data_IF_454665577350
#
_entry.id   IF_454665577350
#
_cell.length_a   1.000
_cell.length_b   1.000
_cell.length_c   1.000
_cell.angle_alpha   90.00
_cell.angle_beta   90.00
_cell.angle_gamma   90.00
#
_symmetry.space_group_name_H-M   'P 1'
#
loop_
_entity.id
_entity.type
_entity.pdbx_description
1 polymer ?
#
# COMPACT_ATOMS: atom_id res chain seq x y z
N UNK A 1 0.05 19.22 7.66
CA UNK A 1 0.56 18.41 7.43
C UNK A 1 1.51 17.87 8.32
N UNK A 2 1.95 17.14 8.90
CA UNK A 2 2.79 16.17 9.65
C UNK A 2 4.24 15.19 9.21
N UNK A 3 5.04 15.59 9.28
CA UNK A 3 5.91 14.57 8.11
C UNK A 3 7.09 14.17 9.09
N UNK A 4 7.48 12.74 8.75
CA UNK A 4 8.20 11.79 9.36
C UNK A 4 9.33 11.43 8.36
N UNK A 5 10.94 10.98 9.78
CA UNK A 5 11.62 11.01 8.62
C UNK A 5 11.55 9.34 8.44
N UNK A 6 11.81 9.09 6.85
CA UNK A 6 11.52 8.00 6.12
C UNK A 6 12.63 6.55 6.11
N UNK A 7 13.06 5.84 6.67
CA UNK A 7 13.82 5.07 6.65
C UNK A 7 15.51 5.93 6.89
N UNK A 8 16.25 5.32 6.62
CA UNK A 8 17.57 5.68 7.08
C UNK A 8 18.30 6.26 5.97
N UNK A 9 17.57 6.97 4.89
CA UNK A 9 17.46 8.21 3.85
C UNK A 9 17.61 9.18 4.10
N UNK A 10 16.97 9.63 5.37
CA UNK A 10 16.96 11.06 5.65
C UNK A 10 16.13 11.91 5.06
N UNK A 11 14.88 11.35 4.20
CA UNK A 11 14.07 12.16 3.10
C UNK A 11 12.56 12.19 4.92
N UNK A 12 12.11 13.64 4.72
CA UNK A 12 10.96 13.47 5.68
C UNK A 12 10.34 13.20 4.92
N UNK A 13 9.19 12.17 4.74
CA UNK A 13 7.38 11.87 4.05
C UNK A 13 6.17 12.85 4.83
N UNK A 14 5.67 12.70 4.44
CA UNK A 14 3.86 12.86 4.68
C UNK A 14 3.65 11.95 5.42
N UNK A 15 2.65 11.96 7.08
CA UNK A 15 2.41 10.84 7.21
C UNK A 15 0.90 10.10 6.75
N UNK A 16 0.37 10.74 5.57
CA UNK A 16 -0.09 10.31 4.58
C UNK A 16 0.07 9.89 3.54
N UNK A 17 0.39 9.12 2.74
CA UNK A 17 0.40 8.70 1.50
C UNK A 17 -0.24 8.89 0.15
N UNK A 18 -0.35 9.54 -0.63
CA UNK A 18 -1.58 9.15 -1.63
C UNK A 18 -1.13 8.10 -2.37
N UNK A 19 -2.11 7.00 -2.60
CA UNK A 19 -1.90 6.11 -3.22
C UNK A 19 -2.74 6.26 -4.82
N UNK A 20 -2.29 6.19 -5.86
CA UNK A 20 -2.88 6.40 -7.60
C UNK A 20 -2.74 5.03 -8.04
N UNK A 21 -3.93 4.83 -8.66
CA UNK A 21 -4.29 3.80 -9.02
C UNK A 21 -4.73 3.90 -10.76
N UNK A 22 -5.28 2.90 -11.36
CA UNK A 22 -6.14 3.19 -12.81
C UNK A 22 -7.50 3.81 -12.73
N UNK A 23 -8.48 3.65 -11.54
CA UNK A 23 -9.10 4.29 -11.13
C UNK A 23 -9.23 5.32 -10.69
N UNK A 24 -8.12 5.97 -10.66
CA UNK A 24 -8.16 7.81 -10.03
C UNK A 24 -7.58 8.30 -10.97
N UNK A 25 -7.58 8.09 -12.57
CA UNK A 25 -7.27 8.52 -13.90
C UNK A 25 -8.51 8.02 -14.72
N UNK A 26 -9.69 7.35 -13.77
CA UNK A 26 -10.42 6.65 -15.40
C UNK A 26 -11.46 8.06 -15.58
N UNK A 27 -11.86 9.45 -15.42
CA UNK A 27 -12.24 10.41 -15.68
C UNK A 27 -11.29 10.86 -16.92
N UNK A 28 -10.19 10.57 -16.67
CA UNK A 28 -9.10 11.13 -17.80
C UNK A 28 -7.80 11.81 -17.13
N UNK A 29 -6.76 12.16 -17.67
CA UNK A 29 -5.79 12.52 -17.05
C UNK A 29 -5.81 13.86 -16.06
N UNK A 30 -7.10 14.95 -16.26
CA UNK A 30 -6.78 15.76 -15.98
C UNK A 30 -7.23 15.32 -14.31
N UNK A 31 -8.33 14.49 -14.75
CA UNK A 31 -9.08 13.98 -12.73
C UNK A 31 -7.52 13.48 -11.63
N UNK A 32 -6.89 12.67 -12.38
CA UNK A 32 -5.51 12.26 -11.62
C UNK A 32 -4.69 13.28 -11.53
N UNK A 33 -4.56 14.58 -12.75
CA UNK A 33 -3.58 15.73 -12.08
C UNK A 33 -4.12 16.67 -10.75
N UNK A 34 -5.70 16.89 -11.50
CA UNK A 34 -6.23 17.66 -10.00
C UNK A 34 -6.30 16.86 -8.76
N UNK A 35 -6.39 15.81 -8.68
CA UNK A 35 -6.20 14.37 -7.09
C UNK A 35 -4.81 15.10 -6.38
N UNK A 36 -3.85 14.84 -7.10
CA UNK A 36 -2.53 15.19 -7.01
C UNK A 36 -2.03 16.68 -6.56
N UNK A 37 -2.76 17.48 -7.05
CA UNK A 37 -2.68 19.07 -6.17
C UNK A 37 -3.70 19.10 -5.53
N UNK A 38 -4.80 18.53 -5.41
CA UNK A 38 -5.29 18.62 -4.26
C UNK A 38 -4.46 18.15 -3.73
N UNK A 39 -3.48 17.33 -3.19
CA UNK A 39 -2.83 16.56 -2.15
C UNK A 39 -1.48 17.22 -1.84
N UNK A 40 -1.08 18.00 -3.14
CA UNK A 40 0.32 18.83 -2.72
C UNK A 40 -0.35 20.14 -1.66
N UNK A 41 -1.60 20.68 -2.05
CA UNK A 41 -2.19 21.78 -0.97
C UNK A 41 -1.95 21.15 -0.01
N UNK A 42 -2.84 20.27 0.51
CA UNK A 42 -2.95 19.13 1.54
C UNK A 42 -1.62 19.25 2.20
N UNK A 43 -0.55 19.39 1.13
CA UNK A 43 1.12 18.74 2.06
C UNK A 43 1.28 17.40 2.16
N UNK A 44 0.61 16.58 1.38
CA UNK A 44 1.56 15.51 0.67
C UNK A 44 2.81 15.80 0.23
N UNK A 45 3.50 14.94 0.46
CA UNK A 45 4.45 14.84 -0.11
C UNK A 45 5.23 13.37 -0.66
N UNK A 46 4.34 12.35 -0.39
CA UNK A 46 4.05 10.81 -0.39
C UNK A 46 3.53 10.16 -1.49
N UNK A 47 3.96 9.66 -2.46
CA UNK A 47 3.03 9.28 -3.73
C UNK A 47 3.39 7.70 -3.70
N UNK A 48 2.15 7.03 -4.09
CA UNK A 48 2.48 5.26 -4.59
C UNK A 48 1.73 5.48 -6.12
N UNK A 49 2.29 4.93 -6.87
CA UNK A 49 1.66 4.08 -8.03
C UNK A 49 1.19 2.32 -7.81
N UNK A 50 0.20 1.98 -7.85
CA UNK A 50 -0.13 0.69 -7.57
C UNK A 50 0.17 -0.11 -8.65
N UNK A 51 0.43 0.41 -9.69
CA UNK A 51 0.78 0.00 -10.89
C UNK A 51 1.90 0.26 -11.53
N UNK A 52 2.52 -0.53 -12.77
CA UNK A 52 3.54 0.40 -13.46
C UNK A 52 2.97 0.47 -14.47
N UNK A 53 1.60 1.19 -14.73
CA UNK A 53 1.02 1.98 -15.99
C UNK A 53 1.78 3.05 -16.24
N UNK A 54 2.72 3.28 -17.40
CA UNK A 54 2.67 4.78 -18.41
C UNK A 54 2.12 5.73 -17.87
N UNK A 55 0.83 5.19 -18.33
CA UNK A 55 -0.19 6.43 -18.27
C UNK A 55 -0.10 7.21 -17.66
N UNK A 56 -0.76 6.52 -16.01
CA UNK A 56 -0.54 6.83 -14.17
C UNK A 56 0.65 7.40 -14.20
N UNK A 57 1.92 6.90 -14.21
CA UNK A 57 3.09 7.72 -14.32
C UNK A 57 3.36 9.00 -14.90
N UNK A 58 3.39 9.05 -16.29
CA UNK A 58 2.99 10.02 -17.03
C UNK A 58 2.00 11.07 -16.12
N UNK A 59 1.18 10.84 -15.90
CA UNK A 59 -0.23 11.47 -15.35
C UNK A 59 0.39 12.36 -13.99
N UNK A 60 1.32 11.41 -13.24
CA UNK A 60 2.23 12.15 -11.84
C UNK A 60 3.15 12.56 -12.32
N UNK A 61 3.86 12.70 -13.23
CA UNK A 61 5.43 13.03 -13.75
C UNK A 61 5.06 14.58 -14.11
N UNK A 62 4.04 14.91 -14.74
CA UNK A 62 3.48 16.47 -15.51
C UNK A 62 2.97 16.99 -14.11
N UNK A 63 2.14 16.73 -13.22
CA UNK A 63 1.54 17.52 -12.17
C UNK A 63 2.88 17.72 -11.23
N UNK A 64 3.73 16.77 -10.97
CA UNK A 64 4.68 16.67 -9.92
C UNK A 64 6.06 17.38 -10.77
N UNK A 65 5.91 18.39 -11.94
CA UNK A 65 7.57 18.73 -13.18
C UNK A 65 7.64 19.62 -12.59
N UNK A 66 7.15 20.50 -11.56
CA UNK A 66 7.66 21.72 -11.02
C UNK A 66 7.89 21.76 -9.74
N UNK A 67 7.91 21.16 -9.08
CA UNK A 67 7.88 20.75 -7.62
C UNK A 67 9.68 19.64 -8.07
N UNK A 68 10.75 20.68 -7.03
CA UNK A 68 11.86 19.72 -6.70
C UNK A 68 11.92 18.38 -6.16
N UNK A 69 12.29 17.70 -6.94
CA UNK A 69 11.80 16.03 -7.16
C UNK A 69 12.81 15.41 -5.55
N UNK A 70 13.72 16.18 -5.05
CA UNK A 70 13.89 16.27 -3.82
C UNK A 70 13.28 16.06 -2.69
N UNK A 71 12.03 16.47 -2.80
CA UNK A 71 11.33 16.73 -1.74
C UNK A 71 10.08 15.98 -1.97
N UNK A 72 9.78 14.88 -2.67
CA UNK A 72 8.45 14.36 -2.82
C UNK A 72 9.49 12.82 -3.02
N UNK A 73 8.23 12.20 -2.44
CA UNK A 73 8.78 10.53 -2.23
C UNK A 73 7.75 9.76 -3.09
N UNK A 74 8.32 9.53 -4.46
CA UNK A 74 7.45 8.29 -5.46
C UNK A 74 7.21 6.71 -5.34
N UNK A 75 6.59 5.97 -4.80
CA UNK A 75 6.97 4.86 -4.93
C UNK A 75 6.24 3.93 -6.10
N UNK A 76 6.99 2.80 -6.59
CA UNK A 76 6.25 2.26 -7.85
C UNK A 76 6.01 0.68 -7.02
N UNK A 77 4.76 0.14 -7.37
CA UNK A 77 4.00 -0.91 -7.30
C UNK A 77 4.59 -2.18 -8.03
N UNK A 78 5.20 -3.21 -8.49
CA UNK A 78 5.88 -3.92 -9.28
C UNK A 78 5.27 -5.50 -8.72
N UNK A 79 5.20 -5.80 -10.47
CA UNK A 79 4.84 -7.90 -9.92
C UNK A 79 3.23 -8.05 -10.42
N UNK A 80 2.06 -7.15 -9.98
CA UNK A 80 1.05 -7.19 -10.19
C UNK A 80 0.81 -7.50 -11.82
N UNK A 81 1.64 -6.64 -12.55
CA UNK A 81 1.54 -6.13 -13.89
C UNK A 81 1.13 -4.46 -13.79
N UNK A 82 1.02 -4.46 -15.06
CA UNK A 82 0.64 -2.69 -15.41
C UNK A 82 -1.18 -2.31 -15.36
N UNK A 83 -1.69 -3.20 -14.53
CA UNK A 83 -3.28 -2.73 -15.08
C UNK A 83 -3.86 -3.51 -16.41
N UNK A 84 -3.37 -3.31 -17.65
CA UNK A 84 -4.08 -3.47 -18.61
C UNK A 84 -4.45 -4.72 -18.95
N UNK A 85 -5.00 -4.90 -19.74
CA UNK A 85 -5.71 -6.05 -20.18
C UNK A 85 -4.84 -7.12 -20.50
N UNK A 86 -4.41 -8.78 -20.04
CA UNK A 86 -3.66 -9.02 -20.58
C UNK A 86 -1.74 -8.63 -19.70
N UNK A 87 -1.82 -8.01 -18.85
CA UNK A 87 -0.69 -7.90 -18.24
C UNK A 87 -0.76 -8.63 -17.27
N UNK A 88 -0.05 -9.91 -17.27
CA UNK A 88 0.01 -11.06 -16.26
C UNK A 88 1.38 -10.47 -15.11
N UNK A 89 1.04 -11.08 -14.41
CA UNK A 89 2.37 -11.56 -12.58
C UNK A 89 3.01 -11.78 -12.97
N UNK A 90 4.32 -10.65 -12.74
CA UNK A 90 5.29 -11.01 -13.56
C UNK A 90 6.78 -10.36 -12.50
N UNK A 91 7.63 -11.53 -11.50
CA UNK A 91 8.34 -10.80 -11.24
C UNK A 91 9.70 -11.66 -11.43
N UNK A 92 9.77 -11.97 -12.70
CA UNK A 92 11.31 -12.08 -13.63
C UNK A 92 11.85 -10.64 -13.65
N UNK A 93 13.13 -11.13 -13.21
CA UNK A 93 14.15 -9.81 -13.72
C UNK A 93 14.05 -8.96 -14.98
N UNK A 94 13.75 -9.09 -15.99
CA UNK A 94 13.66 -8.44 -17.88
C UNK A 94 11.80 -8.45 -17.20
N UNK A 95 10.91 -8.70 -16.76
CA UNK A 95 9.85 -7.72 -16.54
C UNK A 95 9.72 -6.73 -15.44
N UNK A 96 10.64 -6.94 -14.23
CA UNK A 96 10.49 -5.85 -13.24
C UNK A 96 11.72 -4.79 -13.59
N UNK A 97 12.48 -4.88 -14.52
CA UNK A 97 13.66 -3.71 -14.91
C UNK A 97 12.76 -3.25 -16.16
N UNK A 98 12.30 -4.08 -17.20
CA UNK A 98 11.07 -2.89 -18.17
C UNK A 98 9.97 -2.55 -17.78
N UNK A 99 9.10 -2.82 -16.30
CA UNK A 99 8.36 -1.84 -16.49
C UNK A 99 8.80 -0.71 -15.50
N UNK A 100 10.00 -1.33 -14.34
CA UNK A 100 10.39 0.38 -13.92
C UNK A 100 10.98 1.49 -15.45
N UNK A 101 11.77 0.84 -16.13
CA UNK A 101 12.61 1.34 -17.00
C UNK A 101 10.94 2.37 -17.77
N UNK A 102 10.29 1.73 -18.46
CA UNK A 102 8.80 2.13 -18.75
C UNK A 102 8.10 3.52 -18.12
N UNK A 103 8.00 3.17 -16.77
CA UNK A 103 7.44 4.18 -15.79
C UNK A 103 8.12 5.09 -15.53
N UNK A 104 10.01 4.92 -15.71
CA UNK A 104 10.57 6.40 -15.65
C UNK A 104 10.72 6.94 -16.76
N UNK A 105 10.80 6.52 -18.29
CA UNK A 105 10.53 7.31 -19.05
C UNK A 105 9.19 7.99 -19.19
N UNK A 106 8.21 7.53 -19.07
CA UNK A 106 7.04 7.81 -19.34
C UNK A 106 6.67 9.39 -18.36
N UNK A 107 7.11 8.91 -16.56
CA UNK A 107 6.81 10.53 -15.92
C UNK A 107 8.37 11.14 -15.85
N UNK A 108 9.19 11.07 -16.31
CA UNK A 108 10.59 11.80 -16.14
C UNK A 108 11.23 12.00 -15.39
N UNK A 109 10.65 11.56 -13.62
CA UNK A 109 10.90 11.92 -12.79
C UNK A 109 12.90 11.25 -12.22
N UNK A 110 13.23 10.81 -13.22
CA UNK A 110 14.47 10.65 -12.96
C UNK A 110 15.40 9.03 -12.58
N UNK A 111 14.06 8.86 -10.87
CA UNK A 111 14.35 8.06 -10.46
C UNK A 111 13.19 7.63 -9.59
N UNK A 112 12.85 6.46 -9.34
CA UNK A 112 11.88 6.06 -8.19
C UNK A 112 12.39 5.68 -6.62
N UNK A 113 11.67 6.62 -5.55
CA UNK A 113 12.76 6.32 -4.22
C UNK A 113 12.38 5.03 -3.82
N UNK A 114 11.59 4.17 -4.33
CA UNK A 114 10.88 3.23 -3.46
C UNK A 114 10.14 1.99 -4.54
N UNK A 115 10.71 0.86 -4.62
CA UNK A 115 10.31 0.13 -5.34
C UNK A 115 9.31 -1.01 -4.55
N UNK A 116 8.21 -1.47 -4.73
CA UNK A 116 7.94 -2.27 -4.11
C UNK A 116 7.06 -3.44 -4.19
N UNK A 117 7.70 -4.53 -4.23
CA UNK A 117 6.84 -5.88 -4.75
C UNK A 117 5.63 -6.51 -4.29
N UNK A 118 4.94 -6.37 -5.05
CA UNK A 118 3.23 -6.85 -4.72
C UNK A 118 3.33 -8.05 -4.83
N UNK A 119 3.03 -8.77 -3.05
CA UNK A 119 2.23 -9.96 -2.91
C UNK A 119 3.42 -11.26 -3.33
N UNK A 120 4.29 -11.21 -3.56
CA UNK A 120 5.25 -11.87 -4.16
C UNK A 120 5.13 -13.57 -3.43
N UNK A 121 4.79 -14.47 -3.76
CA UNK A 121 5.17 -15.90 -3.36
C UNK A 121 6.37 -16.22 -3.19
N UNK A 122 6.71 -17.25 -2.44
CA UNK A 122 7.95 -18.08 -2.14
C UNK A 122 8.91 -18.43 -3.65
N UNK A 123 8.26 -19.14 -4.78
CA UNK A 123 8.29 -19.53 -5.55
C UNK A 123 8.68 -18.40 -6.92
N UNK A 124 7.75 -17.18 -6.91
CA UNK A 124 8.15 -15.95 -7.73
C UNK A 124 9.02 -15.11 -7.85
N UNK A 125 10.12 -15.55 -6.54
CA UNK A 125 11.31 -14.43 -6.69
C UNK A 125 12.22 -15.18 -6.82
N UNK A 126 12.78 -15.64 -7.57
CA UNK A 126 14.43 -16.01 -7.98
C UNK A 126 15.51 -14.93 -7.06
N UNK A 127 16.75 -15.80 -7.66
CA UNK A 127 17.39 -15.00 -7.22
C UNK A 127 18.27 -13.99 -8.10
N UNK A 128 18.07 -14.37 -9.29
CA UNK A 128 17.95 -13.68 -10.85
C UNK A 128 16.94 -11.69 -10.59
N UNK A 129 16.04 -12.46 -10.05
CA UNK A 129 15.09 -11.35 -9.59
C UNK A 129 15.55 -9.97 -8.73
N UNK A 130 16.26 -10.38 -7.66
CA UNK A 130 17.16 -10.05 -6.92
C UNK A 130 18.16 -9.29 -6.71
N UNK A 131 19.06 -9.86 -7.83
CA UNK A 131 19.82 -10.01 -8.50
C UNK A 131 19.62 -8.02 -9.59
N UNK A 132 18.84 -8.25 -9.98
CA UNK A 132 18.06 -7.25 -10.94
C UNK A 132 17.93 -5.97 -9.96
N UNK A 133 17.48 -6.31 -9.16
CA UNK A 133 16.63 -5.18 -8.24
C UNK A 133 17.29 -4.38 -7.40
N UNK A 134 18.89 -5.32 -7.27
CA UNK A 134 20.05 -4.86 -6.54
C UNK A 134 20.90 -4.19 -7.76
N UNK A 135 20.79 -4.61 -8.70
CA UNK A 135 21.40 -3.61 -10.18
C UNK A 135 20.98 -2.21 -10.29
N UNK A 136 19.59 -2.39 -10.30
CA UNK A 136 18.63 -1.29 -10.22
C UNK A 136 18.60 -0.03 -9.48
N UNK A 137 19.35 -0.67 -8.00
CA UNK A 137 19.76 0.12 -6.75
C UNK A 137 20.85 0.36 -7.39
N UNK A 138 21.88 0.05 -7.76
CA UNK A 138 23.51 0.41 -7.89
C UNK A 138 23.18 1.60 -9.42
N UNK A 139 22.13 1.04 -9.81
CA UNK A 139 22.64 2.24 -11.49
C UNK A 139 21.41 3.69 -10.74
N UNK A 140 20.88 3.80 -9.45
CA UNK A 140 20.14 4.79 -8.76
C UNK A 140 18.72 5.10 -9.57
N UNK A 141 18.15 4.04 -10.35
CA UNK A 141 16.89 3.99 -11.01
C UNK A 141 16.05 4.16 -10.03
N UNK A 142 15.98 3.05 -8.40
CA UNK A 142 15.56 2.98 -7.60
C UNK A 142 15.95 3.03 -6.35
N UNK A 143 16.00 3.51 -4.73
CA UNK A 143 17.19 3.93 -4.13
C UNK A 143 16.68 3.01 -2.67
N UNK A 144 15.16 2.38 -2.67
CA UNK A 144 15.36 1.23 -1.73
C UNK A 144 14.19 0.58 -2.56
N UNK A 145 14.11 -0.76 -1.38
CA UNK A 145 13.32 -1.63 -2.41
C UNK A 145 12.30 -1.83 -0.75
N UNK A 146 11.59 -2.37 -1.18
CA UNK A 146 10.11 -2.84 -0.38
C UNK A 146 9.18 -3.63 -0.75
N UNK A 147 8.71 -4.44 0.15
CA UNK A 147 7.63 -5.19 -0.13
C UNK A 147 6.25 -5.48 0.60
N UNK A 148 5.06 -5.81 -0.18
CA UNK A 148 3.54 -5.64 -0.04
C UNK A 148 3.40 -6.68 0.16
N UNK A 149 2.45 -6.80 1.72
CA UNK A 149 1.25 -8.28 1.55
C UNK A 149 0.80 -8.41 3.04
N UNK A 150 0.12 -9.44 2.92
CA UNK A 150 -0.58 -10.23 4.71
C UNK A 150 -0.19 -11.44 4.84
N UNK A 151 0.03 -12.26 3.57
CA UNK A 151 0.22 -13.72 4.22
C UNK A 151 1.65 -13.78 4.85
N UNK A 152 1.97 -15.44 5.37
CA UNK A 152 3.04 -15.69 5.93
C UNK A 152 3.92 -15.74 5.43
N UNK A 153 4.48 -16.08 4.04
CA UNK A 153 5.72 -15.61 3.30
C UNK A 153 6.48 -14.29 3.56
N UNK A 154 5.34 -13.31 4.14
CA UNK A 154 6.20 -11.85 3.89
C UNK A 154 7.09 -11.75 5.62
N UNK A 155 6.53 -13.13 6.70
CA UNK A 155 7.57 -13.15 7.78
C UNK A 155 8.97 -13.54 7.33
N UNK A 156 9.07 -14.47 6.07
CA UNK A 156 10.17 -15.04 5.57
C UNK A 156 11.09 -13.42 5.04
N UNK A 157 10.68 -12.65 4.42
CA UNK A 157 10.88 -11.34 3.71
C UNK A 157 11.48 -10.52 4.33
N UNK A 158 10.77 -10.46 5.60
CA UNK A 158 10.82 -9.47 6.51
C UNK A 158 12.64 -10.21 7.49
N UNK A 159 12.55 -11.71 7.21
CA UNK A 159 13.40 -12.01 8.18
C UNK A 159 14.90 -11.92 7.08
N UNK A 160 14.84 -11.73 6.06
CA UNK A 160 16.19 -11.85 4.98
C UNK A 160 17.10 -10.43 4.60
N UNK A 161 16.08 -9.76 5.23
CA UNK A 161 16.81 -8.00 5.32
C UNK A 161 17.07 -7.86 4.00
N UNK A 162 16.61 -8.19 3.15
CA UNK A 162 16.54 -7.57 1.92
C UNK A 162 15.70 -6.65 1.35
N UNK A 163 15.34 -5.64 2.01
CA UNK A 163 14.15 -5.09 2.04
C UNK A 163 14.28 -4.40 3.26
N UNK A 164 14.14 -2.46 2.30
CA UNK A 164 13.88 -1.62 3.41
C UNK A 164 12.51 -0.60 4.24
N UNK A 165 11.40 -1.38 3.26
CA UNK A 165 10.24 -1.08 3.88
C UNK A 165 9.09 -2.20 3.56
N UNK A 166 8.19 -2.46 4.77
CA UNK A 166 7.23 -3.15 4.31
C UNK A 166 6.08 -2.26 4.55
N UNK A 167 5.24 -2.69 3.04
CA UNK A 167 3.70 -2.24 3.15
C UNK A 167 2.88 -3.44 3.75
N UNK A 168 1.81 -3.13 4.59
CA UNK A 168 0.99 -4.07 5.21
C UNK A 168 -0.75 -3.77 5.67
N UNK A 169 -1.36 -4.51 5.47
CA UNK A 169 -2.61 -3.94 6.14
C UNK A 169 -2.79 -4.43 7.57
N UNK A 170 -3.14 -3.26 8.06
CA UNK A 170 -3.28 -2.88 9.88
C UNK A 170 -4.31 -2.46 9.86
N UNK A 171 -5.21 -2.75 10.81
CA UNK A 171 -6.22 -2.52 11.12
C UNK A 171 -6.79 -3.45 12.90
N UNK A 172 -7.78 -2.37 13.66
CA UNK A 172 -8.13 -2.96 14.86
C UNK A 172 -8.51 -4.33 15.01
N UNK A 173 -9.11 -4.79 13.84
CA UNK A 173 -9.10 -6.05 14.34
C UNK A 173 -7.96 -7.06 13.58
N UNK A 174 -6.85 -6.37 13.31
CA UNK A 174 -5.50 -6.96 12.89
C UNK A 174 -5.10 -8.30 14.12
N UNK A 175 -5.00 -9.53 13.30
CA UNK A 175 -4.97 -10.84 14.13
C UNK A 175 -3.48 -10.38 14.39
N UNK A 176 -2.97 -11.27 15.59
CA UNK A 176 -1.40 -11.20 16.33
C UNK A 176 -0.70 -11.56 15.50
N UNK A 177 -0.67 -12.02 15.04
CA UNK A 177 0.44 -12.38 13.14
C UNK A 177 0.93 -11.51 12.60
N UNK A 178 0.22 -10.60 12.82
CA UNK A 178 0.57 -9.55 11.91
C UNK A 178 1.16 -7.79 12.74
N UNK A 179 0.50 -8.02 13.88
CA UNK A 179 1.33 -7.33 15.02
C UNK A 179 2.84 -7.51 15.16
N UNK A 180 2.95 -9.04 15.25
CA UNK A 180 4.44 -9.73 15.63
C UNK A 180 5.15 -9.32 14.62
N UNK A 181 4.95 -9.38 12.99
CA UNK A 181 5.73 -8.50 11.79
C UNK A 181 5.96 -7.38 11.90
N UNK A 182 5.33 -6.60 12.03
CA UNK A 182 4.81 -5.44 12.44
C UNK A 182 6.56 -4.84 13.41
N UNK A 183 6.06 -5.59 14.64
CA UNK A 183 7.27 -5.27 15.72
C UNK A 183 8.41 -6.04 15.18
N UNK A 184 8.44 -7.42 14.73
CA UNK A 184 9.64 -7.91 13.79
C UNK A 184 10.33 -6.81 12.76
N UNK A 185 9.81 -6.16 11.96
CA UNK A 185 10.04 -4.92 10.74
C UNK A 185 10.81 -3.79 11.40
N UNK A 186 9.98 -3.64 12.83
CA UNK A 186 10.86 -2.34 13.09
C UNK A 186 11.98 -2.68 13.88
N UNK A 187 11.87 -4.19 14.40
CA UNK A 187 13.50 -4.31 15.19
C UNK A 187 14.56 -4.50 14.00
N UNK A 188 14.30 -4.59 13.03
CA UNK A 188 14.91 -4.39 11.77
C UNK A 188 15.59 -3.01 10.88
N UNK A 189 14.56 -1.98 11.46
CA UNK A 189 14.30 -0.94 10.97
C UNK A 189 13.86 -0.56 9.69
N UNK A 190 13.30 -0.98 9.72
CA UNK A 190 12.83 -0.89 7.88
C UNK A 190 11.47 -0.04 8.23
N UNK A 191 10.97 0.74 7.73
CA UNK A 191 10.15 1.38 7.22
C UNK A 191 8.04 0.87 7.61
N UNK A 192 8.03 1.81 7.53
CA UNK A 192 6.00 0.95 7.63
C UNK A 192 5.01 1.70 7.10
N UNK A 193 4.50 1.06 6.08
CA UNK A 193 3.36 1.91 5.43
C UNK A 193 2.14 0.69 5.88
N UNK A 194 1.10 1.40 6.38
CA UNK A 194 0.10 0.51 6.72
C UNK A 194 -1.15 0.78 5.66
N UNK A 195 -1.95 0.10 5.19
CA UNK A 195 -3.12 0.53 4.23
C UNK A 195 -3.90 -0.67 4.86
N UNK A 196 -5.36 0.04 4.52
CA UNK A 196 -6.65 -1.04 4.68
C UNK A 196 -7.21 -0.68 6.45
N UNK A 197 -6.28 0.34 6.95
CA UNK A 197 -6.50 0.92 8.43
C UNK A 197 -7.97 0.90 8.47
N UNK A 198 -8.54 1.04 7.62
CA UNK A 198 -10.78 1.44 7.73
C UNK A 198 -10.76 0.26 7.11
N UNK A 199 -11.51 -1.04 7.72
CA UNK A 199 -11.80 -2.50 6.88
C UNK A 199 -13.36 -2.35 6.44
N UNK A 200 -13.97 -3.14 5.51
CA UNK A 200 -15.15 -2.76 5.01
C UNK A 200 -16.08 -3.60 5.74
N UNK A 201 -16.01 -4.02 7.22
CA UNK A 201 -16.46 -4.67 8.03
C UNK A 201 -16.60 -3.57 8.90
N UNK A 202 -16.16 -2.67 9.07
CA UNK A 202 -16.18 -1.44 9.80
C UNK A 202 -16.74 -0.33 9.19
N UNK A 203 -16.85 -0.77 7.87
CA UNK A 203 -17.46 0.62 7.31
C UNK A 203 -18.89 1.68 7.43
N UNK A 204 -19.76 1.44 8.09
CA UNK A 204 -21.27 1.86 8.55
C UNK A 204 -21.37 1.46 10.12
N UNK A 205 -21.52 2.40 10.53
CA UNK A 205 -22.58 2.28 11.84
C UNK A 205 -22.78 1.03 12.34
N UNK A 206 -23.88 0.26 10.92
CA UNK A 206 -24.56 -0.36 11.80
C UNK A 206 -23.58 -2.17 11.41
N UNK A 207 -22.98 -2.01 10.30
CA UNK A 207 -21.36 -3.05 10.36
C UNK A 207 -20.86 -2.81 11.37
N UNK A 208 -20.13 -1.90 12.38
CA UNK A 208 -19.34 -1.81 13.21
C UNK A 208 -19.98 -2.30 14.43
N UNK A 209 -21.60 -1.91 14.68
CA UNK A 209 -22.09 -2.54 16.01
C UNK A 209 -22.48 -3.88 16.11
N UNK A 210 -22.25 -4.51 14.73
CA UNK A 210 -22.75 -5.89 14.40
C UNK A 210 -21.27 -6.41 14.51
N UNK A 211 -20.19 -5.91 14.47
CA UNK A 211 -18.84 -6.62 13.84
C UNK A 211 -18.58 -8.19 14.96
N UNK A 212 -18.93 -8.37 15.99
CA UNK A 212 -18.73 -9.56 16.93
C UNK A 212 -19.94 -10.27 17.14
N UNK A 213 -21.07 -9.53 16.52
CA UNK A 213 -22.42 -10.63 16.44
C UNK A 213 -22.30 -11.89 15.62
N UNK A 214 -21.91 -13.52 16.27
CA UNK A 214 -22.38 -14.02 15.82
C UNK A 214 -23.56 -14.10 14.80
N UNK A 215 -23.19 -14.59 13.08
CA UNK A 215 -24.25 -15.06 12.77
C UNK A 215 -25.26 -15.81 12.90
N UNK A 216 -26.52 -15.85 13.95
CA UNK A 216 -27.25 -17.02 13.88
C UNK A 216 -27.78 -17.15 12.65
N UNK A 217 -27.34 -18.99 12.16
CA UNK A 217 -27.52 -19.65 11.27
C UNK A 217 -29.11 -19.50 10.99
N UNK A 218 -29.58 -19.82 9.65
CA UNK A 218 -30.56 -19.71 9.25
C UNK A 218 -31.66 -20.75 9.09
N UNK A 219 -31.36 -21.82 10.96
CA UNK A 219 -32.12 -23.06 10.94
C UNK A 219 -32.31 -22.90 13.04
N UNK A 220 -32.81 -21.62 13.06
CA UNK A 220 -33.08 -21.37 14.70
C UNK A 220 -34.82 -21.36 14.64
N UNK A 221 -35.28 -22.81 14.42
CA UNK A 221 -36.82 -22.76 14.76
C UNK A 221 -36.98 -22.96 16.28
N UNK A 222 -37.78 -21.52 16.82
CA UNK A 222 -38.35 -21.92 18.35
C UNK A 222 -37.05 -21.04 19.27
N UNK A 223 -37.44 -19.41 19.59
CA UNK A 223 -37.86 -18.74 20.73
C UNK A 223 -38.31 -17.93 20.74
N UNK A 224 -38.96 -17.14 21.61
CA UNK A 224 -39.80 -15.92 21.30
C UNK A 224 -39.00 -14.85 21.14
N UNK A 225 -39.75 -14.10 20.66
CA UNK A 225 -39.62 -12.45 19.93
C UNK A 225 -39.68 -11.58 21.39
N UNK A 226 -38.48 -11.65 22.41
CA UNK A 226 -39.18 -10.46 23.41
C UNK A 226 -38.75 -9.24 22.67
N UNK A 227 -39.29 -8.19 23.00
CA UNK A 227 -38.66 -6.81 22.57
C UNK A 227 -37.17 -6.22 23.09
N UNK A 228 -36.40 -5.71 22.22
CA UNK A 228 -35.50 -5.09 22.73
C UNK A 228 -35.69 -4.52 24.00
N UNK A 229 -35.23 -4.95 24.78
CA UNK A 229 -34.82 -3.64 25.70
C UNK A 229 -33.71 -3.05 25.83
N UNK A 230 -33.57 -1.49 26.43
CA UNK A 230 -33.57 -0.66 25.67
C UNK A 230 -32.22 -1.01 26.86
N UNK A 231 -30.84 -1.41 26.24
CA UNK A 231 -29.42 -2.54 27.06
C UNK A 231 -28.89 -1.19 26.47
N UNK A 232 -28.31 -0.54 28.04
CA UNK A 232 -27.42 0.44 27.81
C UNK A 232 -25.78 0.11 28.00
N UNK A 233 -25.65 -1.30 27.27
CA UNK A 233 -24.32 -2.13 26.80
C UNK A 233 -24.81 -2.48 25.47
N UNK A 234 -25.77 -2.45 24.73
CA UNK A 234 -26.07 -1.92 23.23
C UNK A 234 -24.99 -1.74 22.44
N UNK A 235 -23.71 -2.41 21.81
CA UNK A 235 -22.67 -1.60 21.01
C UNK A 235 -21.64 -1.92 22.36
N UNK A 236 -21.38 -1.86 23.12
CA UNK A 236 -20.07 -2.07 24.48
C UNK A 236 -19.20 -3.22 23.98
N UNK A 237 -18.18 -2.93 23.34
CA UNK A 237 -17.32 -3.67 22.43
C UNK A 237 -17.46 -4.13 20.87
N UNK A 238 -18.25 -2.93 20.32
CA UNK A 238 -18.45 -2.91 19.43
C UNK A 238 -17.68 -1.55 18.79
N UNK A 239 -17.22 -1.30 17.41
CA UNK A 239 -16.80 -0.50 16.77
C UNK A 239 -17.84 0.90 16.05
N UNK A 240 -18.67 0.70 17.09
CA UNK A 240 -19.73 1.82 16.35
C UNK A 240 -18.95 3.61 16.48
N UNK A 241 -17.85 3.59 17.81
CA UNK A 241 -17.64 4.75 17.72
C UNK A 241 -16.61 5.82 16.95
N UNK A 242 -16.56 4.71 15.97
CA UNK A 242 -15.67 5.27 14.56
C UNK A 242 -16.18 5.73 14.01
N UNK A 243 -17.76 6.04 13.76
CA UNK A 243 -18.66 6.76 12.88
C UNK A 243 -19.04 8.00 13.84
#
# INVERSE_FOLDING_TARGET
>A
MRYRPFGNIGQAVSVVTLSLGPRDIAGGPEAGRELIYSALEAGINSYRLTTADPVLAEVLGEALRHVDRKLIQVSLMLGAGDGRRGSDRDFSAEGMTSAIDRALHASGLGWFDLAVLDQPEDHELPQSSLNALKALRATQRIRLLGISGEGEVMDTYVSTGAFDVLFTPYHVNSPWQIRSRLRDARERDMAIFVYGYFPDSLDTVKKATTAHEEKKGFFGLGKSASRPKHDPLAGAGTFAFLH
#
